data_IF_809313316977
#
_entry.id   IF_809313316977
#
_cell.length_a   1.000
_cell.length_b   1.000
_cell.length_c   1.000
_cell.angle_alpha   90.00
_cell.angle_beta   90.00
_cell.angle_gamma   90.00
#
_symmetry.space_group_name_H-M   'P 1'
#
loop_
_entity.id
_entity.type
_entity.pdbx_description
1 polymer ?
#
# COMPACT_ATOMS: atom_id res chain seq x y z
N UNK A 1 35.81 29.67 28.10
CA UNK A 1 34.70 29.39 28.80
C UNK A 1 34.10 28.49 29.73
N UNK A 2 33.36 29.01 30.94
CA UNK A 2 32.78 27.62 31.67
C UNK A 2 32.25 26.62 30.66
N UNK A 3 32.28 25.55 31.34
CA UNK A 3 31.03 24.25 30.90
C UNK A 3 29.88 24.65 30.72
N UNK A 4 29.22 24.27 29.39
CA UNK A 4 27.94 24.37 28.43
C UNK A 4 28.27 25.85 28.34
N UNK A 5 29.00 26.69 27.78
CA UNK A 5 29.28 27.95 27.13
C UNK A 5 30.03 28.19 25.66
N UNK A 6 30.14 28.91 25.04
CA UNK A 6 30.93 28.71 23.67
C UNK A 6 30.90 30.40 23.01
N UNK A 7 31.95 30.38 22.42
CA UNK A 7 32.15 31.91 21.23
C UNK A 7 32.78 32.57 22.27
N UNK A 8 33.19 33.81 21.45
CA UNK A 8 33.66 35.17 22.12
C UNK A 8 33.24 36.07 23.16
N UNK A 9 33.53 36.30 24.10
CA UNK A 9 33.12 36.36 25.58
C UNK A 9 31.67 35.73 26.09
N UNK A 10 32.30 34.30 25.88
CA UNK A 10 30.78 32.93 26.19
C UNK A 10 29.94 33.43 26.47
N UNK A 11 29.33 34.10 25.27
CA UNK A 11 27.74 34.85 24.96
C UNK A 11 26.82 33.48 24.57
N UNK A 12 27.36 32.47 24.43
CA UNK A 12 26.24 31.45 23.61
C UNK A 12 26.30 30.14 24.51
N UNK A 13 25.29 29.34 24.53
CA UNK A 13 24.95 28.37 25.32
C UNK A 13 25.42 26.72 24.66
N UNK A 14 25.99 25.86 25.12
CA UNK A 14 26.19 24.65 24.16
C UNK A 14 24.54 24.18 24.40
N UNK A 15 24.27 24.00 23.10
CA UNK A 15 22.92 23.00 22.85
C UNK A 15 22.51 22.05 24.09
N UNK A 16 21.30 21.92 24.57
CA UNK A 16 20.82 20.42 25.63
C UNK A 16 21.02 19.63 24.92
N UNK A 17 20.97 19.33 23.79
CA UNK A 17 20.89 18.16 22.92
C UNK A 17 21.96 17.67 22.85
N UNK A 18 23.18 18.49 22.48
CA UNK A 18 24.45 17.87 22.74
C UNK A 18 24.49 16.58 23.62
N UNK A 19 24.94 15.10 23.22
CA UNK A 19 25.13 14.22 23.81
C UNK A 19 26.21 14.22 25.08
N UNK A 20 26.10 13.64 26.31
CA UNK A 20 27.56 13.39 26.99
C UNK A 20 28.27 12.18 27.25
N UNK A 21 29.53 12.46 27.08
CA UNK A 21 30.23 10.95 27.20
C UNK A 21 29.93 11.18 28.88
N UNK A 22 29.84 9.76 29.57
CA UNK A 22 30.01 9.31 31.24
C UNK A 22 31.10 10.17 32.21
N UNK A 23 32.37 10.82 31.26
CA UNK A 23 33.81 11.05 31.37
C UNK A 23 33.90 12.54 31.83
N UNK A 24 32.99 13.65 31.18
CA UNK A 24 32.83 14.78 30.99
C UNK A 24 32.54 15.65 30.96
N UNK A 25 32.10 16.89 32.11
CA UNK A 25 30.47 17.67 31.93
C UNK A 25 30.97 18.49 30.96
N UNK A 26 31.72 18.38 29.57
CA UNK A 26 31.98 19.31 29.11
C UNK A 26 30.87 19.07 27.57
N UNK A 27 30.31 19.60 27.06
CA UNK A 27 29.30 19.07 26.10
C UNK A 27 29.66 19.82 24.66
N UNK A 28 30.02 20.62 24.55
CA UNK A 28 30.04 21.33 23.22
C UNK A 28 31.73 22.05 22.96
N UNK A 29 32.10 22.53 22.16
CA UNK A 29 33.57 22.70 21.57
C UNK A 29 33.11 24.46 22.27
N UNK A 30 34.12 24.78 22.57
CA UNK A 30 34.48 26.46 23.72
C UNK A 30 33.91 27.35 22.34
N UNK A 31 35.32 27.24 21.16
CA UNK A 31 35.05 28.39 19.94
C UNK A 31 34.03 28.31 19.22
N UNK A 32 33.20 27.35 18.74
CA UNK A 32 32.58 27.20 17.69
C UNK A 32 31.04 26.44 18.25
N UNK A 33 31.21 26.05 19.18
CA UNK A 33 29.68 25.29 19.92
C UNK A 33 29.53 24.22 19.33
N UNK A 34 29.99 23.26 18.53
CA UNK A 34 30.10 22.35 17.81
C UNK A 34 29.53 21.46 18.98
N UNK A 35 28.89 20.10 18.91
CA UNK A 35 28.70 19.39 20.27
C UNK A 35 29.63 18.15 20.32
N UNK A 36 30.90 17.66 21.14
CA UNK A 36 31.99 17.33 21.12
C UNK A 36 31.31 15.28 21.02
N UNK A 37 30.40 14.92 21.80
CA UNK A 37 29.85 13.52 21.32
C UNK A 37 28.62 13.19 20.56
N UNK A 38 28.90 14.39 19.77
CA UNK A 38 27.37 14.38 18.66
C UNK A 38 26.24 14.20 19.04
N UNK A 39 25.29 14.17 18.87
CA UNK A 39 23.60 14.85 19.24
C UNK A 39 23.00 13.93 19.81
N UNK A 40 22.18 13.89 20.47
CA UNK A 40 21.31 13.06 20.92
C UNK A 40 20.06 11.98 19.54
N UNK A 41 19.65 11.47 19.67
CA UNK A 41 18.52 11.25 18.71
C UNK A 41 17.27 12.00 18.20
N UNK A 42 17.29 12.00 16.83
CA UNK A 42 16.41 13.37 16.15
C UNK A 42 16.95 14.63 15.90
N UNK A 43 18.26 14.66 16.51
CA UNK A 43 19.12 16.03 16.58
C UNK A 43 19.79 16.22 15.21
N UNK A 44 20.50 17.18 14.43
CA UNK A 44 20.89 17.38 13.32
C UNK A 44 22.68 17.69 13.80
N UNK A 45 23.34 17.00 13.38
CA UNK A 45 25.18 17.64 13.89
C UNK A 45 25.11 19.21 13.10
N UNK A 46 26.41 19.60 13.49
CA UNK A 46 27.16 19.89 14.78
C UNK A 46 27.06 20.21 15.82
N UNK A 47 25.78 21.26 15.70
CA UNK A 47 25.30 22.07 16.66
C UNK A 47 24.05 21.35 17.66
N UNK A 48 23.53 20.29 17.22
CA UNK A 48 22.29 19.78 17.93
C UNK A 48 21.08 20.98 18.03
N UNK A 49 20.83 21.85 17.05
CA UNK A 49 19.85 22.80 17.20
C UNK A 49 18.40 23.24 16.50
N UNK A 50 18.35 21.79 15.62
CA UNK A 50 17.51 21.38 14.87
C UNK A 50 17.47 20.14 14.49
N UNK A 51 15.99 19.48 14.59
CA UNK A 51 15.50 18.36 14.77
C UNK A 51 16.50 17.71 13.08
N UNK A 52 16.24 16.15 13.06
CA UNK A 52 16.77 16.05 11.66
C UNK A 52 15.38 16.07 10.64
N UNK A 53 15.88 16.55 9.18
CA UNK A 53 14.96 16.81 8.15
C UNK A 53 14.08 15.79 7.98
N UNK A 54 12.85 15.88 7.69
CA UNK A 54 11.57 15.55 6.84
C UNK A 54 12.26 13.96 6.21
N UNK A 55 11.95 12.98 6.51
CA UNK A 55 12.57 11.90 6.31
C UNK A 55 13.54 10.86 6.83
N UNK A 56 14.25 11.75 7.70
CA UNK A 56 15.69 10.71 8.26
C UNK A 56 15.48 10.92 9.83
N UNK A 57 15.92 10.18 10.23
CA UNK A 57 16.00 9.79 11.66
C UNK A 57 17.22 8.91 12.35
N UNK A 58 17.21 9.46 13.63
CA UNK A 58 18.47 8.35 14.55
C UNK A 58 19.40 9.25 14.61
N UNK A 59 20.34 8.33 15.02
CA UNK A 59 21.67 9.06 15.54
C UNK A 59 22.16 9.90 14.25
N UNK A 60 22.55 10.70 14.28
CA UNK A 60 22.94 12.38 13.85
C UNK A 60 22.33 12.00 12.24
N UNK A 61 20.95 11.82 12.22
CA UNK A 61 20.06 11.73 11.25
C UNK A 61 20.50 11.19 9.73
N UNK A 62 21.21 9.76 10.08
CA UNK A 62 21.71 8.94 9.27
C UNK A 62 20.80 7.94 8.87
N UNK A 63 19.59 7.72 9.06
CA UNK A 63 19.01 6.43 8.68
C UNK A 63 17.52 7.51 7.83
N UNK A 64 16.94 6.65 7.33
CA UNK A 64 16.19 7.24 6.29
C UNK A 64 14.84 6.52 6.44
N UNK A 65 13.73 7.23 6.69
CA UNK A 65 12.22 7.24 6.81
C UNK A 65 11.54 6.01 5.98
N UNK A 66 11.14 5.13 6.21
CA UNK A 66 10.10 3.92 4.92
C UNK A 66 9.60 4.91 4.01
N UNK A 67 9.80 4.23 2.70
CA UNK A 67 8.93 5.18 2.35
C UNK A 67 7.37 4.44 1.84
N UNK A 68 7.60 3.34 2.44
CA UNK A 68 5.90 2.75 3.20
C UNK A 68 5.53 3.31 4.19
N UNK A 69 6.31 4.34 4.46
CA UNK A 69 5.01 5.33 5.30
C UNK A 69 4.14 6.06 4.95
N UNK A 70 2.37 6.32 5.43
CA UNK A 70 1.58 7.06 4.86
C UNK A 70 1.80 8.49 5.56
N UNK A 71 1.70 9.56 4.33
CA UNK A 71 1.20 10.36 4.58
C UNK A 71 -0.15 11.35 4.95
N UNK A 72 0.69 12.43 5.45
CA UNK A 72 -0.88 13.32 5.42
C UNK A 72 -1.27 14.67 4.46
N UNK A 73 -2.29 14.71 4.13
CA UNK A 73 -2.47 15.79 3.16
C UNK A 73 -2.38 17.43 4.00
N UNK A 74 -1.98 17.13 5.18
CA UNK A 74 -1.82 18.94 5.61
C UNK A 74 -1.13 18.89 5.90
N UNK A 75 -0.13 17.58 6.50
CA UNK A 75 1.50 17.69 6.73
C UNK A 75 2.39 16.69 6.26
N UNK A 76 2.79 16.35 4.92
CA UNK A 76 3.51 15.69 3.98
C UNK A 76 4.72 15.02 4.32
N UNK A 77 5.19 16.14 5.17
CA UNK A 77 6.73 15.60 5.15
C UNK A 77 7.17 15.41 6.46
N UNK A 78 6.03 15.29 7.67
CA UNK A 78 5.98 14.58 8.63
C UNK A 78 5.34 13.29 8.59
N UNK A 79 5.98 12.37 8.53
CA UNK A 79 5.37 11.00 7.76
C UNK A 79 6.34 9.99 8.83
N UNK A 80 7.47 10.03 8.94
CA UNK A 80 7.69 9.48 10.07
C UNK A 80 8.52 10.11 11.32
N UNK A 81 8.52 9.28 12.50
CA UNK A 81 9.40 10.25 13.86
C UNK A 81 10.81 10.21 13.90
N UNK A 82 11.27 11.57 14.12
CA UNK A 82 12.84 11.34 13.58
C UNK A 82 13.65 11.23 14.75
N UNK A 83 13.24 10.48 15.92
CA UNK A 83 14.34 9.72 16.63
C UNK A 83 14.25 8.07 16.50
N UNK A 84 12.92 7.60 16.26
CA UNK A 84 13.38 6.33 15.96
C UNK A 84 12.74 5.56 14.76
N UNK A 85 12.26 6.53 13.85
CA UNK A 85 11.86 6.18 12.35
C UNK A 85 10.35 5.66 12.45
N UNK A 86 9.52 5.71 13.32
CA UNK A 86 8.24 4.70 13.33
C UNK A 86 7.30 5.68 12.67
N UNK A 87 6.09 5.06 11.72
CA UNK A 87 5.56 5.97 10.79
C UNK A 87 4.40 6.71 11.04
N UNK A 88 4.59 7.81 11.48
CA UNK A 88 3.57 8.52 12.14
C UNK A 88 1.98 8.09 11.88
N UNK A 89 1.34 7.89 10.54
CA UNK A 89 0.24 7.50 9.77
C UNK A 89 0.14 5.92 9.87
N UNK A 90 0.86 5.46 10.19
CA UNK A 90 0.92 3.78 9.68
C UNK A 90 1.87 3.46 8.45
N UNK A 91 1.10 2.63 7.78
CA UNK A 91 1.36 1.79 6.40
C UNK A 91 0.68 2.86 5.19
N UNK A 92 1.36 3.68 4.26
CA UNK A 92 0.26 3.24 3.32
C UNK A 92 0.54 1.89 2.73
N UNK A 93 -1.12 2.40 1.65
CA UNK A 93 -1.32 1.03 0.71
C UNK A 93 -0.39 0.66 0.28
N UNK A 94 -0.19 -0.97 -0.24
CA UNK A 94 0.95 -1.26 -0.59
C UNK A 94 1.73 -1.91 0.67
N UNK A 95 1.86 -1.26 1.93
CA UNK A 95 2.91 -1.76 2.56
C UNK A 95 2.36 -2.37 3.71
N UNK A 96 3.28 -3.01 4.47
CA UNK A 96 3.16 -3.68 6.04
C UNK A 96 4.39 -3.61 6.85
N UNK A 97 3.90 -3.90 8.05
CA UNK A 97 5.46 -4.50 9.12
C UNK A 97 4.98 -3.20 10.26
N UNK A 98 5.54 -3.04 11.48
CA UNK A 98 6.09 -2.24 12.43
C UNK A 98 6.60 -0.77 11.77
N UNK A 99 7.64 -0.86 11.46
CA UNK A 99 8.58 0.40 10.21
C UNK A 99 7.77 0.71 8.89
N UNK A 100 6.45 0.03 8.21
CA UNK A 100 6.16 -0.20 6.83
C UNK A 100 7.34 -0.28 5.88
N UNK A 101 7.86 -1.26 6.23
CA UNK A 101 8.68 -1.58 5.22
C UNK A 101 8.80 -2.89 4.10
N UNK A 102 7.80 -3.93 4.55
CA UNK A 102 7.14 -5.00 4.01
C UNK A 102 6.33 -4.55 2.43
N UNK A 103 6.68 -4.52 1.68
CA UNK A 103 5.36 -4.96 0.62
C UNK A 103 4.46 -6.03 0.43
N UNK A 104 3.01 -5.83 0.29
CA UNK A 104 2.40 -6.71 0.62
C UNK A 104 2.34 -7.50 0.14
N UNK A 105 2.43 -9.24 0.53
CA UNK A 105 2.39 -10.04 -0.37
C UNK A 105 1.05 -10.07 -1.54
N UNK A 106 1.55 -11.21 -2.12
CA UNK A 106 0.13 -12.02 -3.16
C UNK A 106 -1.37 -12.31 -2.04
N UNK A 107 -2.26 -11.84 -2.74
CA UNK A 107 -3.65 -11.78 -2.49
C UNK A 107 -4.02 -10.69 -1.09
N UNK A 108 -3.26 -9.99 -0.66
CA UNK A 108 -3.58 -8.68 0.10
C UNK A 108 -3.32 -7.58 -0.62
N UNK A 109 -3.79 -6.65 0.11
CA UNK A 109 -3.72 -5.28 -0.65
C UNK A 109 -3.96 -3.73 0.44
N UNK A 110 -3.95 -2.27 0.04
CA UNK A 110 -4.14 -1.52 0.77
C UNK A 110 -3.29 -1.54 1.88
N UNK A 111 -3.77 -0.85 3.00
CA UNK A 111 -2.94 0.06 4.23
C UNK A 111 -2.86 -1.38 5.31
N UNK A 112 -1.35 -1.36 5.26
CA UNK A 112 -0.73 -2.66 6.24
C UNK A 112 -1.25 -3.76 5.83
N UNK A 113 -1.56 -3.74 4.56
CA UNK A 113 -2.55 -5.16 3.23
C UNK A 113 -3.48 -5.83 4.54
N UNK A 114 -4.38 -4.87 4.93
CA UNK A 114 -5.46 -5.19 5.83
C UNK A 114 -6.42 -6.00 4.99
N UNK A 115 -6.39 -6.01 3.70
CA UNK A 115 -7.60 -6.15 2.49
C UNK A 115 -7.11 -7.36 1.59
N UNK A 116 -8.09 -7.79 1.74
CA UNK A 116 -7.93 -9.17 0.89
C UNK A 116 -8.35 -9.28 -0.72
N UNK A 117 -7.44 -9.44 -1.54
CA UNK A 117 -7.70 -10.11 -3.19
C UNK A 117 -9.23 -10.32 -3.12
N UNK A 118 -10.06 -10.33 -4.37
CA UNK A 118 -11.05 -10.69 -4.85
C UNK A 118 -10.27 -12.44 -5.39
N UNK A 119 -11.08 -13.34 -5.03
CA UNK A 119 -10.84 -15.27 -5.02
C UNK A 119 -11.41 -15.03 -6.64
N UNK A 120 -11.67 -13.90 -7.35
CA UNK A 120 -12.39 -14.45 -8.94
C UNK A 120 -11.52 -13.30 -9.43
N UNK A 121 -10.19 -12.89 -9.45
CA UNK A 121 -9.02 -11.99 -9.74
C UNK A 121 -8.55 -13.46 -10.66
N UNK A 122 -8.19 -13.13 -12.27
CA UNK A 122 -7.73 -14.12 -12.79
C UNK A 122 -6.16 -14.04 -12.27
N UNK A 123 -5.99 -15.15 -12.26
CA UNK A 123 -4.41 -15.80 -11.54
C UNK A 123 -3.10 -15.56 -12.58
N UNK A 124 -1.84 -15.08 -12.31
CA UNK A 124 -0.82 -14.86 -13.11
C UNK A 124 -0.16 -16.83 -12.83
N UNK A 125 0.11 -17.32 -11.71
CA UNK A 125 0.27 -19.06 -12.19
C UNK A 125 -0.87 -20.33 -11.21
N UNK A 126 -1.00 -20.30 -11.25
CA UNK A 126 -1.01 -22.24 -11.20
C UNK A 126 -2.10 -22.26 -9.46
N UNK A 127 -3.07 -21.58 -9.61
CA UNK A 127 -4.22 -21.62 -9.27
C UNK A 127 -4.50 -21.44 -7.32
N UNK A 128 -3.42 -20.67 -6.42
CA UNK A 128 -2.99 -20.62 -5.32
C UNK A 128 -3.11 -19.63 -4.76
N UNK A 129 -3.19 -18.50 -5.66
CA UNK A 129 -3.31 -17.13 -4.73
C UNK A 129 -3.68 -15.58 -5.80
N UNK A 130 -5.24 -15.21 -5.36
CA UNK A 130 -5.64 -14.30 -6.52
C UNK A 130 -4.53 -13.27 -6.80
N UNK A 131 -3.96 -12.71 -7.78
CA UNK A 131 -3.36 -11.76 -7.50
C UNK A 131 -4.14 -10.60 -8.40
N UNK A 132 -3.82 -9.29 -7.09
CA UNK A 132 -4.21 -7.54 -7.52
C UNK A 132 -3.50 -6.82 -7.09
N UNK A 133 -3.39 -5.64 -7.98
CA UNK A 133 -2.76 -4.84 -7.21
C UNK A 133 -2.64 -4.47 -5.94
N UNK A 134 -1.51 -4.48 -4.90
CA UNK A 134 -0.99 -4.34 -3.56
C UNK A 134 -1.33 -2.99 -3.43
N UNK A 135 -1.38 -1.74 -4.15
CA UNK A 135 -2.16 -0.60 -3.38
C UNK A 135 -3.32 -0.64 -3.75
N UNK A 136 -4.12 -0.68 -4.72
CA UNK A 136 -5.52 -0.85 -4.63
C UNK A 136 -6.00 -1.78 -4.75
N UNK A 137 -5.78 -2.87 -5.15
CA UNK A 137 -6.75 -4.15 -5.13
C UNK A 137 -7.23 -4.31 -6.34
N UNK A 138 -6.97 -3.84 -7.42
CA UNK A 138 -7.71 -3.95 -8.89
C UNK A 138 -7.17 -5.33 -9.55
N UNK A 139 -7.86 -6.51 -9.93
CA UNK A 139 -7.26 -7.52 -10.67
C UNK A 139 -6.81 -7.41 -12.40
N UNK A 140 -5.36 -6.85 -12.05
CA UNK A 140 -5.12 -6.68 -13.15
C UNK A 140 -5.04 -7.76 -14.29
N UNK A 141 -5.06 -8.68 -14.22
CA UNK A 141 -5.40 -9.74 -15.35
C UNK A 141 -6.56 -9.96 -15.58
N UNK A 142 -7.75 -9.09 -15.56
CA UNK A 142 -9.27 -9.51 -15.36
C UNK A 142 -9.57 -10.51 -14.24
N UNK A 143 -10.95 -11.05 -15.12
CA UNK A 143 -12.02 -11.73 -13.54
C UNK A 143 -11.99 -13.01 -14.64
N UNK A 144 -12.08 -13.73 -13.38
CA UNK A 144 -12.78 -15.31 -14.04
C UNK A 144 -14.18 -15.29 -14.62
N UNK A 145 -14.36 -16.04 -15.24
CA UNK A 145 -15.42 -16.42 -16.02
C UNK A 145 -16.66 -16.25 -14.99
N UNK A 146 -17.63 -15.17 -15.89
CA UNK A 146 -18.52 -15.38 -14.67
C UNK A 146 -18.62 -13.36 -14.15
N UNK A 147 -17.54 -13.21 -14.05
CA UNK A 147 -17.58 -12.16 -13.18
C UNK A 147 -16.56 -10.68 -13.95
N UNK A 148 -16.83 -9.72 -13.49
CA UNK A 148 -16.25 -8.22 -14.35
C UNK A 148 -16.14 -7.23 -12.90
N UNK A 149 -15.96 -6.04 -13.79
CA UNK A 149 -15.39 -4.82 -13.02
C UNK A 149 -13.99 -4.55 -12.31
N UNK A 150 -13.20 -3.97 -12.05
CA UNK A 150 -11.74 -3.66 -11.57
C UNK A 150 -11.35 -4.88 -10.89
N UNK A 151 -12.61 -5.12 -9.90
CA UNK A 151 -12.03 -6.09 -8.52
C UNK A 151 -12.49 -7.26 -8.24
N UNK A 152 -13.74 -7.52 -9.80
CA UNK A 152 -14.15 -8.86 -9.79
C UNK A 152 -15.07 -9.65 -9.11
N UNK A 153 -15.86 -8.23 -8.19
CA UNK A 153 -16.96 -8.83 -6.98
C UNK A 153 -18.18 -8.31 -8.05
N UNK A 154 -18.16 -8.35 -8.72
CA UNK A 154 -19.86 -8.06 -9.76
C UNK A 154 -19.49 -9.36 -11.10
N UNK A 155 -21.45 -10.24 -10.47
CA UNK A 155 -21.31 -11.16 -11.56
C UNK A 155 -21.25 -10.51 -12.66
N UNK A 156 -21.46 -11.06 -13.99
CA UNK A 156 -21.95 -10.78 -15.23
C UNK A 156 -23.50 -10.09 -15.05
N UNK A 157 -23.49 -9.21 -16.25
CA UNK A 157 -24.73 -9.09 -16.10
C UNK A 157 -25.83 -9.53 -17.00
N UNK A 158 -27.26 -9.53 -16.88
CA UNK A 158 -27.95 -10.82 -17.37
C UNK A 158 -27.60 -10.31 -19.02
N UNK A 159 -27.95 -11.80 -19.41
CA UNK A 159 -27.09 -12.55 -21.07
C UNK A 159 -25.61 -12.02 -21.31
N UNK A 160 -24.71 -11.89 -20.42
CA UNK A 160 -23.28 -12.03 -20.66
C UNK A 160 -22.95 -13.24 -19.97
N UNK A 161 -21.56 -13.39 -20.46
CA UNK A 161 -20.90 -14.61 -19.85
C UNK A 161 -19.51 -14.84 -20.46
N UNK A 162 -18.77 -15.56 -19.66
CA UNK A 162 -17.78 -15.85 -20.23
C UNK A 162 -16.29 -14.79 -19.21
N UNK A 163 -14.88 -15.02 -19.42
CA UNK A 163 -14.09 -13.86 -19.09
C UNK A 163 -14.64 -12.26 -18.85
N UNK A 164 -14.29 -11.99 -17.99
CA UNK A 164 -14.97 -10.28 -17.85
C UNK A 164 -15.72 -10.20 -18.41
N UNK A 165 -16.62 -11.08 -18.45
CA UNK A 165 -18.41 -11.17 -19.30
C UNK A 165 -18.13 -10.18 -20.59
N UNK A 166 -17.41 -10.60 -21.25
CA UNK A 166 -16.77 -10.35 -22.99
C UNK A 166 -17.68 -11.43 -23.82
N UNK A 167 -18.87 -11.95 -23.63
CA UNK A 167 -19.53 -12.91 -24.69
C UNK A 167 -20.58 -12.42 -24.43
N UNK A 168 -21.68 -12.81 -25.24
CA UNK A 168 -23.15 -12.69 -25.02
C UNK A 168 -23.77 -14.10 -25.28
N UNK A 169 -25.09 -14.36 -24.93
CA UNK A 169 -25.61 -15.12 -24.60
C UNK A 169 -26.22 -15.19 -26.23
N UNK A 170 -26.21 -16.54 -26.68
CA UNK A 170 -26.88 -16.92 -28.11
C UNK A 170 -28.43 -16.49 -28.31
N UNK A 171 -28.58 -15.87 -29.25
CA UNK A 171 -30.31 -15.56 -29.70
C UNK A 171 -30.48 -16.44 -29.80
N UNK A 172 -30.24 -17.72 -29.72
CA UNK A 172 -30.81 -18.97 -29.90
C UNK A 172 -31.23 -19.63 -28.39
N UNK A 173 -31.29 -19.09 -27.20
CA UNK A 173 -31.29 -19.88 -26.63
C UNK A 173 -32.63 -19.60 -26.21
N UNK A 174 -33.49 -20.39 -25.75
CA UNK A 174 -34.63 -20.43 -25.18
C UNK A 174 -35.22 -19.33 -24.01
N UNK A 175 -36.20 -18.65 -24.05
CA UNK A 175 -36.41 -17.69 -22.76
C UNK A 175 -36.61 -18.05 -21.52
N UNK A 176 -36.15 -18.08 -20.44
CA UNK A 176 -36.68 -18.37 -19.25
C UNK A 176 -38.29 -18.38 -19.05
N UNK A 177 -38.86 -19.52 -18.25
CA UNK A 177 -40.43 -19.16 -17.80
C UNK A 177 -40.85 -18.16 -17.39
N UNK A 178 -39.82 -17.41 -16.35
CA UNK A 178 -40.27 -16.33 -15.77
C UNK A 178 -40.42 -15.07 -16.49
N UNK A 179 -39.62 -14.95 -17.48
CA UNK A 179 -39.45 -13.94 -18.40
C UNK A 179 -38.42 -12.80 -17.72
N UNK A 180 -37.45 -13.09 -16.76
CA UNK A 180 -37.05 -12.25 -15.80
C UNK A 180 -35.38 -13.14 -15.87
N UNK A 181 -34.85 -14.47 -15.97
CA UNK A 181 -34.07 -14.66 -15.55
C UNK A 181 -33.19 -14.99 -16.93
N UNK A 182 -31.69 -15.36 -16.76
CA UNK A 182 -31.21 -15.02 -18.03
C UNK A 182 -31.06 -16.17 -18.67
N UNK A 183 -31.24 -16.01 -20.11
CA UNK A 183 -30.77 -17.32 -20.90
C UNK A 183 -30.16 -17.67 -21.41
N UNK A 184 -28.32 -17.54 -20.86
CA UNK A 184 -27.59 -18.70 -20.13
C UNK A 184 -27.08 -18.50 -19.11
N UNK A 185 -26.25 -19.38 -19.34
CA UNK A 185 -24.74 -19.86 -17.76
C UNK A 185 -23.76 -18.37 -17.72
N UNK A 186 -24.15 -17.60 -16.94
CA UNK A 186 -23.01 -16.16 -16.90
C UNK A 186 -21.35 -17.07 -16.98
N UNK A 187 -21.03 -18.21 -16.77
CA UNK A 187 -20.10 -18.76 -16.65
C UNK A 187 -19.35 -19.12 -17.77
N UNK A 188 -19.76 -20.26 -18.54
CA UNK A 188 -19.90 -20.73 -20.13
C UNK A 188 -20.75 -20.51 -21.15
N UNK A 189 -21.73 -19.85 -21.10
CA UNK A 189 -22.54 -19.64 -22.09
C UNK A 189 -23.59 -20.23 -22.94
N UNK A 190 -23.99 -21.32 -22.06
CA UNK A 190 -24.54 -22.39 -22.25
C UNK A 190 -26.00 -22.09 -21.45
N UNK A 191 -27.22 -22.93 -22.43
CA UNK A 191 -28.60 -21.90 -22.61
C UNK A 191 -29.02 -22.67 -21.66
N UNK A 192 -29.66 -22.06 -20.62
CA UNK A 192 -30.32 -22.74 -19.44
C UNK A 192 -31.85 -23.30 -19.60
N UNK A 193 -32.53 -23.14 -20.54
CA UNK A 193 -33.35 -23.25 -20.55
C UNK A 193 -33.87 -24.21 -22.47
N UNK A 194 -32.65 -24.50 -22.87
CA UNK A 194 -32.47 -25.17 -24.45
C UNK A 194 -33.00 -24.11 -25.11
N UNK A 195 -33.02 -24.63 -26.12
CA UNK A 195 -33.06 -24.18 -27.34
C UNK A 195 -33.90 -23.83 -28.10
N UNK A 196 -34.45 -22.35 -29.08
CA UNK A 196 -35.50 -22.16 -30.05
C UNK A 196 -35.68 -23.44 -31.05
N UNK A 197 -36.81 -23.37 -31.87
CA UNK A 197 -36.76 -25.02 -32.63
C UNK A 197 -36.26 -24.61 -34.09
N UNK A 198 -35.78 -25.90 -33.93
CA UNK A 198 -34.47 -25.89 -34.99
C UNK A 198 -33.10 -25.89 -34.62
N UNK A 199 -32.99 -25.35 -33.74
CA UNK A 199 -31.59 -25.41 -33.20
C UNK A 199 -31.28 -26.55 -31.93
N UNK A 200 -30.07 -26.92 -32.04
CA UNK A 200 -29.62 -27.78 -30.82
C UNK A 200 -28.00 -27.51 -30.21
N UNK A 201 -27.91 -28.18 -29.50
CA UNK A 201 -26.41 -27.88 -28.43
C UNK A 201 -26.48 -27.46 -27.43
N UNK A 202 -25.11 -27.21 -26.32
CA UNK A 202 -25.18 -26.22 -25.42
C UNK A 202 -25.38 -25.08 -25.40
N UNK A 203 -24.97 -24.63 -26.39
CA UNK A 203 -24.51 -22.77 -27.05
C UNK A 203 -25.82 -22.74 -27.78
N UNK A 204 -26.49 -23.91 -28.48
CA UNK A 204 -27.73 -23.11 -29.61
C UNK A 204 -27.72 -22.79 -30.79
N UNK A 205 -25.68 -23.80 -31.54
CA UNK A 205 -24.89 -23.02 -32.42
C UNK A 205 -25.32 -23.97 -33.67
N UNK A 206 -25.95 -25.36 -33.31
CA UNK A 206 -26.62 -26.17 -34.90
C UNK A 206 -27.44 -26.10 -35.20
N UNK A 207 -28.18 -26.12 -36.32
CA UNK A 207 -29.60 -26.45 -37.13
C UNK A 207 -29.25 -27.12 -38.19
#
# INVERSE_FOLDING_TARGET
CKAGAYGTGCSHNCSQFCSTDDTMNIRCHNVNGSCLSGCVLGYQPPMCTALCNAGTYGPGCKAVCSPGCARSADNPEVYCDNVNGSCAYGCASGYSGDDCDTSCGPGTFGPSCSLQCSKNCANATNGTIPACDSLNGTCSRGCLSGFRGPFCNLSCRKDMYGQDCSHECSARCASPPDGKSTHCNFINGSCLHGCIEGYIGEDCDHG
#
